data_IF_871980639191
#
_entry.id   IF_871980639191
#
_cell.length_a   1.000
_cell.length_b   1.000
_cell.length_c   1.000
_cell.angle_alpha   90.00
_cell.angle_beta   90.00
_cell.angle_gamma   90.00
#
_symmetry.space_group_name_H-M   'P 1'
#
loop_
_entity.id
_entity.type
_entity.pdbx_description
1 polymer ?
#
# COMPACT_ATOMS: atom_id res chain seq x y z
N UNK A 1 2.53 1.30 -39.74
CA UNK A 1 2.04 1.09 -38.34
C UNK A 1 2.90 0.72 -37.51
N UNK A 2 3.97 1.16 -36.42
CA UNK A 2 4.61 0.51 -35.44
C UNK A 2 3.97 -0.03 -34.23
N UNK A 3 4.27 -1.21 -33.98
CA UNK A 3 3.30 -1.40 -32.80
C UNK A 3 4.75 -1.90 -31.94
N UNK A 4 4.42 -0.69 -30.71
CA UNK A 4 5.32 -0.92 -29.75
C UNK A 4 4.90 -1.85 -28.90
N UNK A 5 6.33 -2.84 -28.26
CA UNK A 5 6.44 -3.98 -27.89
C UNK A 5 6.04 -3.73 -26.27
N UNK A 6 5.12 -2.77 -25.63
CA UNK A 6 4.43 -2.61 -24.87
C UNK A 6 3.13 -2.77 -24.29
N UNK A 7 2.05 -3.90 -25.93
CA UNK A 7 1.10 -4.03 -25.84
C UNK A 7 0.82 -5.14 -25.39
N UNK A 8 1.66 -6.02 -24.35
CA UNK A 8 1.49 -6.82 -23.20
C UNK A 8 2.15 -6.90 -21.89
N UNK A 9 2.92 -5.83 -21.72
CA UNK A 9 3.80 -5.67 -21.06
C UNK A 9 3.17 -5.42 -19.17
N UNK A 10 3.33 -6.31 -18.19
CA UNK A 10 3.31 -6.07 -17.04
C UNK A 10 3.42 -4.95 -16.57
N UNK A 11 3.04 -3.36 -15.71
CA UNK A 11 3.98 -2.54 -15.23
C UNK A 11 4.27 -2.90 -13.81
N UNK A 12 5.35 -2.60 -13.23
CA UNK A 12 5.39 -2.62 -11.86
C UNK A 12 6.40 -1.28 -11.61
N UNK A 13 5.23 -1.21 -10.08
CA UNK A 13 5.70 -0.37 -9.43
C UNK A 13 6.43 -0.08 -7.56
N UNK A 14 7.38 0.31 -7.38
CA UNK A 14 7.84 -0.42 -5.79
C UNK A 14 7.40 1.00 -4.90
N UNK A 15 7.06 0.93 -4.36
CA UNK A 15 7.35 2.11 -2.47
C UNK A 15 7.95 1.69 -1.46
N UNK A 16 8.43 2.59 -0.41
CA UNK A 16 8.47 2.19 1.18
C UNK A 16 8.12 3.30 1.88
N UNK A 17 7.61 2.17 2.84
CA UNK A 17 6.85 3.29 4.02
C UNK A 17 7.61 2.45 5.25
N UNK A 18 8.60 3.76 5.68
CA UNK A 18 9.32 3.33 7.28
C UNK A 18 8.21 3.22 8.48
N UNK A 19 8.79 2.02 9.30
CA UNK A 19 8.02 2.08 10.74
C UNK A 19 8.35 2.97 11.33
N UNK A 20 7.14 3.42 12.15
CA UNK A 20 6.77 4.42 12.75
C UNK A 20 6.31 4.40 14.47
N UNK A 21 7.51 4.97 15.38
CA UNK A 21 7.18 4.68 16.95
C UNK A 21 6.68 5.94 17.47
N UNK A 22 5.39 5.94 18.02
CA UNK A 22 4.79 7.30 18.67
C UNK A 22 5.34 7.22 19.79
N UNK A 23 6.01 7.94 20.25
CA UNK A 23 6.71 8.06 22.13
C UNK A 23 5.73 9.12 22.43
N UNK A 24 4.85 10.24 22.46
CA UNK A 24 4.21 10.89 23.15
C UNK A 24 3.16 11.54 22.44
N UNK A 25 1.73 11.58 22.80
CA UNK A 25 0.53 12.39 21.83
C UNK A 25 -0.52 12.23 22.33
N UNK A 26 -1.28 13.11 22.10
CA UNK A 26 -2.42 13.71 22.50
C UNK A 26 -3.59 13.77 21.02
N UNK A 27 -4.82 12.67 21.51
CA UNK A 27 -5.89 12.47 20.42
C UNK A 27 -6.72 13.36 20.57
N UNK A 28 -7.07 13.72 19.31
CA UNK A 28 -7.91 14.37 18.70
C UNK A 28 -8.85 14.05 17.92
N UNK A 29 -10.12 13.38 18.45
CA UNK A 29 -11.34 12.63 18.14
C UNK A 29 -12.30 13.90 17.36
N UNK A 30 -12.67 13.60 16.29
CA UNK A 30 -13.54 14.47 15.14
C UNK A 30 -14.59 13.35 14.42
N UNK A 31 -15.64 13.65 13.95
CA UNK A 31 -16.75 13.16 12.82
C UNK A 31 -16.26 12.91 11.49
N UNK A 32 -15.54 14.31 11.02
CA UNK A 32 -15.13 14.06 9.69
C UNK A 32 -13.52 13.63 9.83
N UNK A 33 -13.11 12.35 8.83
CA UNK A 33 -11.81 11.65 9.37
C UNK A 33 -10.73 12.53 9.02
N UNK A 34 -10.93 13.46 7.82
CA UNK A 34 -9.86 14.35 7.65
C UNK A 34 -9.40 15.17 8.42
N UNK A 35 -10.16 15.37 9.38
CA UNK A 35 -9.66 16.29 10.59
C UNK A 35 -9.52 15.73 11.95
N UNK A 36 -10.10 13.95 11.77
CA UNK A 36 -9.21 13.30 13.00
C UNK A 36 -7.81 12.93 12.89
N UNK A 37 -7.21 12.79 14.30
CA UNK A 37 -6.04 12.56 14.08
C UNK A 37 -5.27 12.90 15.96
N UNK A 38 -3.88 12.92 15.77
CA UNK A 38 -3.08 13.29 17.03
C UNK A 38 -2.24 13.94 16.54
N UNK A 39 -1.56 14.89 17.90
CA UNK A 39 -0.50 15.92 17.88
C UNK A 39 0.48 14.99 19.17
N UNK A 40 1.86 14.88 18.41
CA UNK A 40 2.88 13.65 19.36
C UNK A 40 4.22 14.13 18.95
N UNK A 41 5.02 13.19 18.96
CA UNK A 41 6.37 13.02 18.30
C UNK A 41 7.03 11.53 18.57
N UNK A 42 7.39 11.17 17.53
CA UNK A 42 7.85 9.87 17.34
C UNK A 42 9.13 9.34 16.94
N UNK A 43 10.00 8.08 16.69
CA UNK A 43 10.85 8.33 15.54
C UNK A 43 10.56 7.27 14.48
N UNK A 44 11.64 7.27 13.70
CA UNK A 44 11.17 7.11 12.29
C UNK A 44 12.11 5.62 12.49
N UNK A 45 11.84 4.40 12.15
CA UNK A 45 12.81 3.26 11.72
C UNK A 45 14.01 2.98 10.24
N UNK A 46 14.92 2.33 10.43
CA UNK A 46 15.44 2.24 9.05
C UNK A 46 14.25 0.93 7.99
N UNK A 47 13.75 0.11 9.43
CA UNK A 47 12.97 -0.72 9.37
C UNK A 47 11.84 -0.49 8.97
N UNK A 48 10.86 -1.39 8.01
CA UNK A 48 9.51 -0.77 7.50
C UNK A 48 8.95 -1.67 6.31
N UNK A 49 7.77 -1.41 5.64
CA UNK A 49 6.70 -1.92 4.62
C UNK A 49 7.42 -1.66 3.36
N UNK A 50 8.25 -2.60 3.13
CA UNK A 50 8.12 -2.13 1.21
C UNK A 50 7.36 -2.60 0.31
N UNK A 51 6.11 -1.98 0.00
CA UNK A 51 5.22 -2.41 -1.45
C UNK A 51 5.48 -2.31 -2.91
N UNK A 52 5.33 -3.75 -3.67
CA UNK A 52 5.49 -3.64 -4.73
C UNK A 52 3.73 -3.92 -5.71
N UNK A 53 2.99 -2.90 -6.87
CA UNK A 53 2.30 -3.08 -7.36
C UNK A 53 2.47 -3.41 -8.57
N UNK A 54 1.84 -4.68 -9.42
CA UNK A 54 1.81 -4.98 -10.77
C UNK A 54 0.44 -4.69 -11.05
N UNK A 55 0.60 -4.26 -12.61
CA UNK A 55 -0.36 -3.89 -13.58
C UNK A 55 -0.55 -4.43 -14.56
N UNK A 56 -1.49 -5.21 -15.59
CA UNK A 56 -1.00 -5.44 -16.58
C UNK A 56 -1.98 -6.71 -17.22
N UNK A 57 -1.74 -7.66 -18.36
CA UNK A 57 -2.63 -8.25 -18.58
C UNK A 57 -2.62 -9.46 -17.77
N UNK A 58 -1.49 -9.75 -16.84
CA UNK A 58 -1.51 -11.03 -16.23
C UNK A 58 -2.38 -11.23 -15.04
N UNK A 59 -2.82 -9.80 -14.75
CA UNK A 59 -3.73 -9.40 -13.50
C UNK A 59 -4.95 -9.53 -13.61
N UNK A 60 -5.70 -10.58 -13.83
CA UNK A 60 -7.59 -10.45 -13.80
C UNK A 60 -7.83 -10.51 -12.65
N UNK A 61 -7.64 -10.19 -11.50
CA UNK A 61 -8.23 -10.11 -9.91
C UNK A 61 -7.35 -9.25 -9.51
N UNK A 62 -7.43 -8.52 -8.11
CA UNK A 62 -7.07 -7.33 -7.33
C UNK A 62 -6.62 -8.71 -6.26
N UNK A 63 -5.66 -8.48 -6.09
CA UNK A 63 -4.61 -9.77 -5.00
C UNK A 63 -3.97 -8.73 -4.44
N UNK A 64 -4.20 -9.26 -2.90
CA UNK A 64 -2.93 -9.07 -1.60
C UNK A 64 -2.21 -9.54 -0.98
N UNK A 65 -0.74 -9.29 -0.82
CA UNK A 65 -0.17 -10.27 -0.20
C UNK A 65 0.83 -9.82 0.75
N UNK A 66 0.60 -10.17 1.94
CA UNK A 66 1.89 -9.40 3.41
C UNK A 66 2.93 -10.46 3.31
N UNK A 67 3.81 -10.47 3.48
CA UNK A 67 4.73 -11.01 3.55
C UNK A 67 4.65 -12.65 3.22
N UNK A 68 4.09 -12.80 1.64
CA UNK A 68 3.87 -13.98 0.86
C UNK A 68 2.46 -14.27 1.32
N UNK A 69 1.69 -13.79 2.48
CA UNK A 69 0.27 -14.86 2.53
C UNK A 69 -0.94 -14.19 1.62
N UNK A 70 -1.70 -14.31 1.31
CA UNK A 70 -2.51 -13.62 0.68
C UNK A 70 -4.11 -12.82 1.62
N UNK A 71 -3.76 -11.96 1.89
CA UNK A 71 -4.70 -11.50 3.03
C UNK A 71 -5.69 -10.62 2.41
N UNK A 72 -7.05 -10.13 2.81
CA UNK A 72 -8.02 -9.22 2.84
C UNK A 72 -7.73 -7.79 2.09
N UNK A 73 -6.95 -7.59 3.27
CA UNK A 73 -6.00 -6.28 2.75
C UNK A 73 -7.20 -4.93 2.95
N UNK A 74 -7.98 -5.35 3.99
CA UNK A 74 -9.33 -3.57 3.66
C UNK A 74 -8.53 -2.59 3.78
N UNK A 75 -7.83 -2.34 4.27
CA UNK A 75 -7.48 -0.81 4.23
C UNK A 75 -6.71 -0.45 2.64
N UNK A 76 -5.90 -1.50 2.14
CA UNK A 76 -5.36 -1.64 0.69
C UNK A 76 -6.40 -1.21 0.08
N UNK A 77 -6.92 -2.27 0.31
CA UNK A 77 -8.62 -2.55 -0.83
C UNK A 77 -9.60 -1.19 -1.26
N UNK A 78 -9.28 -0.36 0.26
CA UNK A 78 -10.68 0.86 0.07
C UNK A 78 -9.50 1.35 -0.74
N UNK A 79 -8.04 1.49 -0.46
CA UNK A 79 -7.53 2.56 -1.37
C UNK A 79 -7.10 2.21 -3.17
N UNK A 80 -6.92 1.06 -3.63
CA UNK A 80 -6.64 0.66 -4.71
C UNK A 80 -8.52 1.68 -5.10
N UNK A 81 -9.40 0.84 -4.77
CA UNK A 81 -10.92 1.04 -5.06
C UNK A 81 -11.30 2.73 -5.06
N UNK A 82 -10.87 3.17 -4.19
CA UNK A 82 -10.50 4.90 -4.51
C UNK A 82 -9.24 5.52 -5.92
N UNK A 83 -9.01 4.42 -6.01
CA UNK A 83 -7.75 5.18 -7.43
C UNK A 83 -8.09 4.52 -8.60
N UNK A 84 -8.49 3.37 -8.77
CA UNK A 84 -8.83 2.86 -10.17
C UNK A 84 -9.58 1.12 -10.32
N UNK A 85 -10.41 1.33 -10.94
CA UNK A 85 -10.89 -0.05 -11.30
C UNK A 85 -10.28 -0.83 -11.94
N UNK A 86 -8.63 -1.30 -12.30
CA UNK A 86 -7.80 -2.07 -13.21
C UNK A 86 -7.75 -2.60 -11.84
N UNK A 87 -8.01 -4.29 -12.22
CA UNK A 87 -7.14 -5.29 -11.07
C UNK A 87 -5.66 -4.83 -10.56
N UNK A 88 -5.73 -4.94 -9.58
CA UNK A 88 -4.01 -4.65 -8.97
C UNK A 88 -3.55 -6.15 -8.34
N UNK A 89 -2.27 -6.63 -8.44
CA UNK A 89 -1.41 -7.63 -7.67
C UNK A 89 -0.66 -6.43 -6.93
N UNK A 90 -1.10 -6.71 -5.52
CA UNK A 90 -0.19 -5.78 -4.63
C UNK A 90 0.69 -6.65 -3.30
N UNK A 91 2.18 -6.50 -3.42
CA UNK A 91 2.64 -7.57 -2.49
C UNK A 91 3.33 -6.41 -1.92
N UNK A 92 3.02 -6.55 -0.62
CA UNK A 92 4.05 -6.48 0.73
C UNK A 92 4.84 -6.78 1.54
N UNK A 93 6.30 -6.40 2.41
CA UNK A 93 6.95 -7.24 2.94
C UNK A 93 7.61 -6.28 4.15
N UNK A 94 6.94 -6.68 5.38
CA UNK A 94 7.51 -6.03 6.34
C UNK A 94 8.73 -6.46 6.82
N UNK A 95 9.77 -6.05 7.34
CA UNK A 95 10.68 -5.63 8.25
C UNK A 95 10.76 -5.67 9.92
N UNK A 96 9.46 -5.38 10.15
CA UNK A 96 9.18 -4.96 11.86
C UNK A 96 7.81 -5.85 11.92
N UNK A 97 7.35 -6.66 13.16
CA UNK A 97 6.55 -7.45 13.43
C UNK A 97 5.32 -6.21 13.45
N UNK A 98 4.46 -6.98 13.04
CA UNK A 98 2.78 -7.11 12.13
C UNK A 98 1.69 -8.05 13.33
#
# INVERSE_FOLDING_TARGET
>A
MYTYESEGADFLAKAYAPGHITGFFQIHEHKDPHQKGSTGCGIVLNGGVTTEVMVGKSVEKTEIFLNGKKVEGRTTRTVIDMLTDVPLRVKSWAEIPI
#
